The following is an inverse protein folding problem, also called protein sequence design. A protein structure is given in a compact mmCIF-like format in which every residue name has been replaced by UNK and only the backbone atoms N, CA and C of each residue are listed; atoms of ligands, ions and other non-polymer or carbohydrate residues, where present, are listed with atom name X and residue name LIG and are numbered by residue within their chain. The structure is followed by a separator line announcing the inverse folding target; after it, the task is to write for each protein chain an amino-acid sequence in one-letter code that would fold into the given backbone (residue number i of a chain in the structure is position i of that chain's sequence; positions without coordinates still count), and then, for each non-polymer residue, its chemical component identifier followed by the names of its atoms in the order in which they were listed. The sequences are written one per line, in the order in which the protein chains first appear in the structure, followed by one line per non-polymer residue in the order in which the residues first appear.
data_IF_568579953791
#
_entry.id   IF_568579953791
#
_cell.length_a   1.000
_cell.length_b   1.000
_cell.length_c   1.000
_cell.angle_alpha   90.00
_cell.angle_beta   90.00
_cell.angle_gamma   90.00
#
_symmetry.space_group_name_H-M   'P 1'
#
loop_
_entity.id
_entity.type
_entity.pdbx_description
1 polymer ?
#
# COMPACT_ATOMS: atom_id res chain seq x y z
N UNK A 1 9.63 -80.70 -17.30
CA UNK A 1 9.26 -79.66 -17.18
C UNK A 1 9.52 -78.13 -17.23
N UNK A 2 8.36 -77.41 -18.50
CA UNK A 2 9.60 -76.46 -18.38
C UNK A 2 9.72 -75.17 -17.50
N UNK A 3 10.10 -74.24 -17.18
CA UNK A 3 10.53 -73.15 -16.56
C UNK A 3 9.12 -72.51 -16.45
N UNK A 4 9.18 -72.30 -15.33
CA UNK A 4 7.44 -71.64 -15.09
C UNK A 4 7.64 -70.35 -13.70
N UNK A 5 7.28 -69.22 -13.74
CA UNK A 5 7.10 -68.21 -13.15
C UNK A 5 6.50 -68.84 -11.86
N UNK A 6 7.97 -68.23 -10.51
CA UNK A 6 7.35 -68.25 -9.23
C UNK A 6 6.47 -66.81 -8.51
N UNK A 7 7.32 -66.05 -8.51
CA UNK A 7 7.25 -64.84 -7.88
C UNK A 7 7.55 -63.47 -8.59
N UNK A 8 7.12 -62.43 -8.12
CA UNK A 8 8.01 -61.04 -8.96
C UNK A 8 8.19 -60.46 -7.41
N UNK A 9 8.88 -59.33 -7.48
CA UNK A 9 9.34 -58.56 -6.27
C UNK A 9 9.85 -57.09 -6.91
N UNK A 10 10.03 -55.98 -6.61
CA UNK A 10 9.90 -54.45 -6.57
C UNK A 10 11.60 -54.36 -6.19
N UNK A 11 12.76 -54.16 -7.19
CA UNK A 11 14.19 -54.64 -6.73
C UNK A 11 14.91 -53.10 -6.74
N UNK A 12 14.05 -52.49 -7.23
CA UNK A 12 14.36 -50.92 -7.32
C UNK A 12 12.79 -50.26 -7.07
N UNK A 13 12.98 -49.20 -6.28
CA UNK A 13 11.79 -48.38 -6.18
C UNK A 13 11.84 -47.43 -7.32
N UNK A 14 9.91 -46.73 -7.24
CA UNK A 14 10.55 -45.64 -8.77
C UNK A 14 11.12 -44.39 -7.58
N UNK A 15 11.53 -43.93 -8.74
CA UNK A 15 11.72 -42.34 -8.08
C UNK A 15 10.77 -41.40 -7.38
N UNK A 16 9.88 -41.50 -7.10
CA UNK A 16 7.99 -40.53 -6.84
C UNK A 16 7.64 -41.72 -5.84
N UNK A 17 7.85 -41.50 -4.53
CA UNK A 17 7.18 -42.95 -4.16
C UNK A 17 5.99 -41.82 -3.18
N UNK A 18 5.79 -40.34 -3.04
CA UNK A 18 5.05 -39.37 -2.18
C UNK A 18 3.67 -38.65 -3.26
N UNK A 19 2.57 -38.40 -3.19
CA UNK A 19 1.89 -38.14 -4.16
C UNK A 19 1.30 -37.27 -3.47
N UNK A 20 0.64 -35.90 -3.89
CA UNK A 20 -1.14 -35.53 -3.39
C UNK A 20 -2.53 -36.31 -4.04
N UNK A 21 -2.93 -36.50 -3.05
CA UNK A 21 -4.17 -37.01 -3.48
C UNK A 21 -4.58 -36.56 -4.57
N UNK A 22 -5.33 -37.53 -5.42
CA UNK A 22 -5.60 -37.28 -7.32
C UNK A 22 -4.33 -37.85 -8.06
N UNK A 23 -2.90 -37.62 -7.74
CA UNK A 23 -2.25 -37.64 -8.62
C UNK A 23 -2.08 -39.22 -8.82
N UNK A 24 -1.82 -39.78 -10.35
CA UNK A 24 -1.77 -41.13 -10.49
C UNK A 24 -0.36 -41.85 -10.11
N UNK A 25 -0.44 -42.86 -9.81
CA UNK A 25 1.30 -42.83 -9.73
C UNK A 25 2.26 -43.19 -10.88
N UNK A 26 3.43 -43.33 -10.46
CA UNK A 26 4.73 -42.70 -11.41
C UNK A 26 5.63 -43.82 -11.52
N UNK A 27 5.49 -45.10 -12.23
CA UNK A 27 6.68 -46.36 -12.07
C UNK A 27 7.89 -45.41 -12.68
N UNK A 28 8.30 -44.58 -13.25
CA UNK A 28 9.35 -44.45 -13.13
C UNK A 28 10.68 -44.90 -12.43
N UNK A 29 11.73 -44.98 -12.87
CA UNK A 29 12.92 -45.57 -12.27
C UNK A 29 12.75 -47.12 -11.58
N UNK A 30 11.29 -47.57 -11.37
CA UNK A 30 11.15 -48.88 -10.87
C UNK A 30 11.73 -50.16 -11.74
N UNK A 31 12.17 -51.44 -11.15
CA UNK A 31 12.45 -51.85 -11.76
C UNK A 31 11.90 -53.64 -10.67
N UNK A 32 11.37 -54.68 -11.64
CA UNK A 32 10.41 -55.05 -10.88
C UNK A 32 11.27 -56.61 -11.62
N UNK A 33 11.39 -57.26 -10.69
CA UNK A 33 12.38 -59.24 -11.02
C UNK A 33 11.29 -59.71 -10.77
N UNK A 34 11.30 -60.87 -11.82
CA UNK A 34 10.68 -62.06 -11.72
C UNK A 34 11.47 -63.12 -11.56
N UNK A 35 11.27 -64.13 -10.56
CA UNK A 35 11.75 -65.26 -10.27
C UNK A 35 11.19 -66.83 -11.01
N UNK A 36 12.24 -67.70 -11.48
CA UNK A 36 11.22 -68.36 -12.32
C UNK A 36 11.84 -69.83 -10.88
N UNK A 37 11.44 -71.07 -11.50
CA UNK A 37 11.23 -72.60 -10.49
C UNK A 37 12.67 -73.26 -10.91
N UNK A 38 13.45 -72.60 -11.89
CA UNK A 38 15.39 -72.87 -11.72
C UNK A 38 15.66 -71.92 -11.20
N UNK A 39 15.65 -70.77 -10.43
CA UNK A 39 16.18 -69.66 -9.85
C UNK A 39 16.72 -68.55 -10.79
N UNK A 40 16.29 -68.70 -11.92
CA UNK A 40 16.38 -67.44 -12.52
C UNK A 40 15.83 -66.40 -12.29
N UNK A 41 16.79 -64.99 -12.49
CA UNK A 41 15.73 -63.93 -12.21
C UNK A 41 15.72 -62.99 -13.34
N UNK A 42 14.88 -62.34 -13.59
CA UNK A 42 14.43 -61.24 -14.71
C UNK A 42 13.78 -60.75 -15.07
N UNK A 43 14.06 -59.19 -15.57
CA UNK A 43 13.28 -57.85 -15.54
C UNK A 43 11.76 -58.45 -15.88
N UNK A 44 10.89 -58.07 -15.31
CA UNK A 44 9.47 -58.42 -15.87
C UNK A 44 9.17 -57.13 -16.06
N UNK A 45 8.30 -56.92 -17.28
CA UNK A 45 7.99 -55.62 -18.06
C UNK A 45 6.35 -56.26 -18.55
N UNK A 46 5.59 -54.85 -19.12
CA UNK A 46 4.33 -55.15 -18.94
C UNK A 46 3.83 -55.94 -18.05
N UNK A 47 3.82 -54.99 -16.62
CA UNK A 47 3.29 -55.65 -15.44
C UNK A 47 2.39 -54.37 -15.62
N UNK A 48 0.81 -54.62 -14.59
CA UNK A 48 -0.08 -53.84 -14.14
C UNK A 48 0.07 -53.05 -12.70
N UNK A 49 -0.42 -51.77 -13.00
CA UNK A 49 -0.41 -51.64 -11.31
C UNK A 49 -1.99 -51.30 -11.33
N UNK A 50 -2.31 -51.54 -9.51
CA UNK A 50 -3.47 -51.23 -9.20
C UNK A 50 -3.40 -50.32 -8.22
N UNK A 51 -4.36 -49.85 -7.69
CA UNK A 51 -4.95 -48.82 -8.17
C UNK A 51 -4.70 -48.19 -9.82
N UNK A 52 -5.31 -48.33 -11.05
CA UNK A 52 -4.63 -47.40 -12.68
C UNK A 52 -5.42 -46.51 -12.57
N UNK A 53 -6.11 -45.99 -11.67
CA UNK A 53 -6.62 -44.82 -11.87
C UNK A 53 -5.48 -43.66 -11.04
N UNK A 54 -6.13 -42.59 -10.49
CA UNK A 54 -5.62 -41.85 -9.37
C UNK A 54 -5.32 -42.58 -8.00
N UNK A 55 -4.00 -42.27 -7.19
CA UNK A 55 -3.67 -42.26 -5.77
C UNK A 55 -5.04 -41.38 -4.56
N UNK A 56 -5.62 -42.28 -3.94
CA UNK A 56 -6.74 -41.30 -3.29
C UNK A 56 -5.73 -41.63 -1.52
N UNK A 57 -7.09 -40.41 -0.95
CA UNK A 57 -6.52 -40.19 0.04
C UNK A 57 -6.52 -42.15 1.45
N UNK A 58 -5.58 -42.25 2.20
CA UNK A 58 -5.67 -43.89 2.70
C UNK A 58 -4.42 -44.72 1.60
N UNK A 59 -4.79 -44.40 0.82
CA UNK A 59 -3.64 -45.38 -0.34
C UNK A 59 -2.29 -45.22 0.36
N UNK A 60 -1.83 -46.44 0.62
CA UNK A 60 -0.39 -46.80 1.40
C UNK A 60 0.28 -47.45 0.14
N UNK A 61 -0.10 -48.19 -0.59
CA UNK A 61 0.85 -49.13 -1.98
C UNK A 61 0.13 -49.08 -2.81
N UNK A 62 0.71 -49.61 -3.75
CA UNK A 62 0.44 -50.03 -5.19
C UNK A 62 0.51 -51.33 -5.19
N UNK A 63 -0.39 -52.13 -6.16
CA UNK A 63 -0.10 -53.74 -6.28
C UNK A 63 0.40 -53.63 -7.73
N UNK A 64 1.38 -54.58 -7.67
CA UNK A 64 2.11 -55.05 -8.90
C UNK A 64 1.48 -56.38 -9.37
N UNK A 65 0.93 -56.18 -10.38
CA UNK A 65 0.58 -57.42 -11.27
C UNK A 65 0.99 -57.83 -12.10
N UNK A 66 2.15 -59.03 -12.29
CA UNK A 66 2.68 -59.80 -13.53
C UNK A 66 2.02 -60.78 -13.93
N UNK A 67 1.88 -60.73 -15.21
CA UNK A 67 1.16 -62.59 -15.80
C UNK A 67 1.65 -63.24 -16.96
N UNK A 68 2.28 -64.18 -16.71
CA UNK A 68 3.01 -64.91 -17.46
C UNK A 68 2.84 -66.60 -17.79
N UNK A 69 2.81 -66.91 -18.85
CA UNK A 69 2.31 -68.14 -19.10
C UNK A 69 1.06 -68.78 -18.59
N UNK A 70 0.20 -67.76 -18.12
CA UNK A 70 -1.22 -67.83 -17.51
C UNK A 70 -1.21 -68.01 -16.13
N UNK A 71 -0.23 -67.84 -15.37
CA UNK A 71 -0.05 -67.73 -14.32
C UNK A 71 0.31 -66.32 -13.64
N UNK A 72 -0.67 -65.78 -12.93
CA UNK A 72 -0.33 -64.22 -12.12
C UNK A 72 0.25 -64.10 -10.90
N UNK A 73 1.18 -63.16 -10.39
CA UNK A 73 1.67 -63.07 -9.42
C UNK A 73 1.99 -61.78 -8.90
N UNK A 74 1.86 -61.03 -7.64
CA UNK A 74 2.06 -59.84 -7.76
C UNK A 74 3.07 -59.10 -6.47
N UNK A 75 3.54 -58.05 -6.62
CA UNK A 75 4.18 -57.42 -5.49
C UNK A 75 3.47 -56.16 -4.81
N UNK A 76 3.85 -56.07 -3.90
CA UNK A 76 3.46 -54.23 -3.43
C UNK A 76 4.44 -53.19 -3.44
N UNK A 77 4.19 -51.91 -3.95
CA UNK A 77 5.42 -50.65 -3.48
C UNK A 77 4.53 -49.94 -2.84
N UNK A 78 4.80 -49.71 -1.91
CA UNK A 78 4.41 -48.77 -0.79
C UNK A 78 4.40 -46.99 -1.41
N UNK A 79 3.49 -46.85 -1.27
CA UNK A 79 3.66 -45.02 -1.56
C UNK A 79 2.93 -44.11 -0.02
N UNK A 80 3.39 -42.86 -0.14
CA UNK A 80 3.05 -42.38 1.15
C UNK A 80 1.79 -41.32 0.01
N UNK A 81 0.72 -40.99 0.35
CA UNK A 81 -0.50 -40.29 -0.13
C UNK A 81 -1.54 -39.34 1.09
N UNK A 82 -0.89 -38.11 0.45
CA UNK A 82 -0.98 -36.72 1.15
C UNK A 82 -2.29 -36.14 0.82
N UNK A 83 -3.27 -35.75 1.98
CA UNK A 83 -4.23 -35.12 1.64
C UNK A 83 -4.21 -33.98 0.54
N UNK A 84 -4.98 -33.50 -0.22
CA UNK A 84 -5.02 -32.25 -1.13
C UNK A 84 -5.48 -31.49 -0.54
N UNK A 85 -5.13 -30.02 -0.29
CA UNK A 85 -5.69 -28.32 -0.08
C UNK A 85 -7.01 -28.77 -1.38
N UNK A 86 -8.44 -28.24 -0.18
CA UNK A 86 -9.33 -28.11 -1.14
C UNK A 86 -9.74 -26.45 -1.27
N UNK A 87 -9.89 -26.26 0.19
CA UNK A 87 -10.53 -24.69 0.48
C UNK A 87 -9.88 -23.97 1.38
N UNK A 88 -10.12 -22.96 1.99
CA UNK A 88 -9.92 -22.21 2.69
C UNK A 88 -11.04 -21.19 3.58
N UNK A 89 -10.78 -21.03 4.53
CA UNK A 89 -12.08 -20.06 5.75
C UNK A 89 -11.33 -19.76 6.91
N UNK A 90 -11.62 -18.11 6.54
CA UNK A 90 -11.44 -17.36 7.55
C UNK A 90 -12.61 -17.51 8.73
N UNK A 91 -12.12 -18.26 9.54
CA UNK A 91 -12.98 -18.86 10.75
C UNK A 91 -13.19 -17.71 12.50
N UNK A 92 -12.04 -16.71 12.17
CA UNK A 92 -12.08 -15.42 12.84
C UNK A 92 -12.09 -14.56 12.49
N UNK A 93 -12.64 -13.47 12.35
CA UNK A 93 -12.27 -12.76 11.26
C UNK A 93 -11.32 -12.02 12.13
N UNK A 94 -10.56 -10.36 11.19
CA UNK A 94 -9.60 -9.84 12.02
C UNK A 94 -10.01 -9.09 13.17
N UNK A 95 -9.49 -8.36 14.14
CA UNK A 95 -10.23 -7.37 15.37
C UNK A 95 -10.23 -6.20 14.77
N UNK A 96 -9.50 -6.07 13.64
CA UNK A 96 -9.93 -4.81 13.09
C UNK A 96 -10.45 -4.76 11.36
N UNK A 97 -11.25 -4.18 11.30
CA UNK A 97 -12.82 -3.98 10.09
C UNK A 97 -12.47 -3.21 9.55
N UNK A 98 -12.86 -1.86 10.60
CA UNK A 98 -13.02 -0.23 9.83
C UNK A 98 -11.68 0.23 10.05
N UNK A 99 -11.11 0.98 8.22
CA UNK A 99 -10.12 1.38 8.30
C UNK A 99 -10.32 2.54 7.57
N UNK A 100 -9.31 3.46 7.45
CA UNK A 100 -9.16 4.83 6.74
C UNK A 100 -8.25 4.29 5.79
N UNK A 101 -8.55 5.59 4.61
CA UNK A 101 -7.87 5.40 3.59
C UNK A 101 -6.20 5.65 3.98
N UNK A 102 -5.78 4.96 2.40
CA UNK A 102 -4.01 4.60 2.88
C UNK A 102 -3.94 3.91 4.03
N UNK A 103 -4.70 3.41 4.92
CA UNK A 103 -4.17 2.26 5.89
C UNK A 103 -3.60 1.06 5.53
N UNK A 104 -2.88 0.40 5.86
CA UNK A 104 -2.64 -1.14 6.00
C UNK A 104 -3.57 -2.40 6.66
N UNK A 105 -4.10 -2.99 5.76
CA UNK A 105 -4.64 -4.27 6.43
C UNK A 105 -3.87 -4.82 7.14
N UNK A 106 -4.64 -5.41 8.45
CA UNK A 106 -4.12 -6.06 9.51
C UNK A 106 -4.56 -7.67 9.95
N UNK A 107 -3.86 -8.86 9.69
CA UNK A 107 -4.11 -9.61 9.80
C UNK A 107 -4.51 -10.26 11.90
N UNK A 108 -4.30 -8.93 12.27
CA UNK A 108 -4.33 -9.07 14.00
C UNK A 108 -5.27 -10.08 14.35
N UNK A 109 -5.58 -11.14 15.20
CA UNK A 109 -6.92 -11.86 15.76
C UNK A 109 -7.55 -12.66 14.71
N UNK A 110 -7.08 -13.15 13.11
CA UNK A 110 -7.38 -13.63 12.29
C UNK A 110 -6.90 -15.05 12.19
N UNK A 111 -8.26 -15.67 12.22
CA UNK A 111 -7.52 -17.44 12.19
C UNK A 111 -8.24 -17.95 10.63
N UNK A 112 -7.16 -18.36 9.63
CA UNK A 112 -7.62 -18.70 8.37
C UNK A 112 -7.45 -20.72 8.85
N UNK A 113 -8.71 -21.27 8.62
CA UNK A 113 -8.66 -22.98 8.54
C UNK A 113 -8.25 -23.56 6.73
N UNK A 114 -7.67 -24.40 6.60
CA UNK A 114 -7.62 -25.22 5.19
C UNK A 114 -8.30 -26.33 5.76
N UNK A 115 -9.09 -26.94 4.59
CA UNK A 115 -10.10 -27.77 4.40
C UNK A 115 -8.88 -28.99 3.21
N UNK A 116 -9.35 -30.34 4.00
CA UNK A 116 -8.32 -31.22 2.55
C UNK A 116 -9.01 -32.06 2.14
N UNK A 117 -8.80 -33.11 1.03
CA UNK A 117 -9.67 -34.03 0.35
C UNK A 117 -10.02 -35.08 1.21
N UNK A 118 -9.25 -35.56 2.59
CA UNK A 118 -9.53 -36.39 3.64
C UNK A 118 -10.36 -35.85 4.45
N UNK A 119 -11.26 -34.48 4.34
CA UNK A 119 -12.14 -33.77 4.98
C UNK A 119 -11.50 -33.20 6.45
N UNK A 120 -10.43 -33.27 6.64
CA UNK A 120 -9.47 -33.00 7.61
C UNK A 120 -9.47 -31.51 7.50
N UNK A 121 -9.14 -30.57 8.59
CA UNK A 121 -9.01 -29.29 9.24
C UNK A 121 -7.78 -28.81 9.73
N UNK A 122 -7.29 -27.63 9.39
CA UNK A 122 -5.66 -26.99 9.83
C UNK A 122 -5.73 -25.74 10.04
N UNK A 123 -5.71 -25.46 11.12
CA UNK A 123 -5.32 -23.30 10.95
C UNK A 123 -3.90 -23.62 9.93
N UNK A 124 -4.17 -22.56 9.22
CA UNK A 124 -2.39 -22.20 8.57
C UNK A 124 -2.41 -20.57 8.68
N UNK A 125 -1.01 -20.54 8.50
CA UNK A 125 0.05 -19.09 8.74
C UNK A 125 0.63 -19.39 6.89
N UNK A 126 1.24 -18.05 6.87
CA UNK A 126 1.83 -17.87 5.82
C UNK A 126 1.01 -17.87 4.28
N UNK A 127 -0.04 -17.46 5.08
CA UNK A 127 -1.06 -16.83 3.44
C UNK A 127 -1.02 -15.77 3.23
N UNK A 128 -0.71 -15.07 2.06
CA UNK A 128 -1.23 -13.45 1.53
C UNK A 128 -2.14 -13.18 1.36
N UNK A 129 -2.51 -11.48 1.75
CA UNK A 129 -3.51 -10.90 1.98
C UNK A 129 -3.67 -9.78 0.92
N UNK A 130 -4.63 -9.45 0.01
CA UNK A 130 -4.43 -8.02 -0.96
C UNK A 130 -6.13 -7.60 -1.28
N UNK A 131 -6.26 -6.34 -0.87
CA UNK A 131 -5.39 -5.48 -1.06
C UNK A 131 -4.39 -5.33 0.24
N UNK A 132 -3.01 -4.79 -0.16
CA UNK A 132 -2.55 -4.88 1.65
C UNK A 132 -2.40 -3.26 2.25
N UNK A 133 -3.28 -2.52 1.45
CA UNK A 133 -3.43 -0.54 1.68
C UNK A 133 -4.65 -0.19 1.00
N UNK A 134 -5.54 0.63 1.77
CA UNK A 134 -6.66 0.88 1.50
C UNK A 134 -6.77 1.80 0.68
N UNK A 135 -6.77 1.92 -0.68
CA UNK A 135 -6.95 3.03 -1.50
C UNK A 135 -8.15 3.28 -2.57
N UNK A 136 -9.36 3.16 -1.74
CA UNK A 136 -10.96 2.98 -2.08
C UNK A 136 -11.77 3.24 -1.26
N UNK A 137 -12.96 4.09 -0.94
CA UNK A 137 -13.44 4.12 -0.05
C UNK A 137 -14.58 2.78 0.24
N UNK A 138 -15.42 3.37 0.92
CA UNK A 138 -16.70 2.33 0.90
C UNK A 138 -16.56 0.95 1.97
N UNK A 139 -17.33 0.08 1.30
CA UNK A 139 -17.08 -1.47 1.47
C UNK A 139 -16.31 -2.48 0.62
N UNK A 140 -15.11 -2.96 1.12
CA UNK A 140 -14.34 -4.06 0.64
C UNK A 140 -14.24 -4.66 1.10
N UNK A 141 -13.27 -5.64 -0.10
CA UNK A 141 -13.29 -6.98 0.21
C UNK A 141 -11.97 -7.39 -0.04
N UNK A 142 -11.23 -7.88 0.96
CA UNK A 142 -9.60 -7.88 1.16
C UNK A 142 -9.68 -10.06 0.88
N UNK A 143 -8.98 -10.53 -0.22
CA UNK A 143 -8.59 -11.69 -0.45
C UNK A 143 -7.38 -12.27 -0.15
N UNK A 144 -7.78 -13.52 0.88
CA UNK A 144 -6.79 -14.03 1.69
C UNK A 144 -6.38 -15.30 0.79
N UNK A 145 -4.88 -15.70 0.39
CA UNK A 145 -4.90 -16.84 -0.21
C UNK A 145 -3.65 -17.87 0.08
N UNK A 146 -3.74 -19.02 0.39
CA UNK A 146 -3.29 -19.66 0.64
C UNK A 146 -2.34 -21.06 -0.41
N UNK A 147 -1.45 -21.02 -0.57
CA UNK A 147 -0.43 -21.93 -1.62
C UNK A 147 0.22 -22.77 -0.81
N UNK A 148 -0.35 -24.08 -0.65
CA UNK A 148 0.66 -25.53 0.01
C UNK A 148 0.73 -26.61 -1.34
N UNK A 149 2.08 -26.94 -1.53
CA UNK A 149 2.01 -28.20 -2.57
C UNK A 149 1.45 -28.19 -4.06
N UNK A 150 1.93 -26.67 -4.44
CA UNK A 150 1.90 -25.78 -5.58
C UNK A 150 0.09 -25.96 -5.68
N UNK A 151 -0.48 -26.32 -4.56
CA UNK A 151 -2.23 -25.67 -4.68
C UNK A 151 -2.51 -24.91 -4.03
N UNK A 152 -3.53 -23.97 -4.69
CA UNK A 152 -4.16 -22.60 -4.36
C UNK A 152 -5.49 -22.31 -4.02
N UNK A 153 -5.54 -21.91 -2.59
CA UNK A 153 -7.14 -21.59 -2.35
C UNK A 153 -7.42 -20.12 -1.94
N UNK A 154 -8.52 -19.72 -2.25
CA UNK A 154 -8.82 -18.40 -1.90
C UNK A 154 -10.37 -18.06 -1.03
N UNK A 155 -9.97 -16.76 -0.09
CA UNK A 155 -11.57 -16.90 0.30
C UNK A 155 -11.87 -15.15 0.86
N UNK A 156 -12.32 -14.56 0.88
CA UNK A 156 -12.50 -13.22 0.96
C UNK A 156 -12.71 -12.47 2.48
N UNK A 157 -12.42 -11.77 2.88
CA UNK A 157 -13.44 -11.03 4.27
C UNK A 157 -13.23 -9.95 3.93
N UNK A 158 -14.43 -9.20 4.28
CA UNK A 158 -15.20 -7.86 4.42
C UNK A 158 -14.49 -6.71 5.12
N UNK A 159 -14.71 -5.79 4.87
CA UNK A 159 -13.92 -4.27 5.69
C UNK A 159 -14.25 -3.06 5.31
N UNK A 160 -14.70 -1.96 5.90
CA UNK A 160 -14.69 -0.79 5.53
C UNK A 160 -13.80 0.41 5.36
N UNK A 161 -13.97 0.64 4.65
CA UNK A 161 -13.12 2.03 4.60
C UNK A 161 -13.43 3.79 4.51
N UNK A 162 -13.29 4.52 5.64
CA UNK A 162 -13.82 6.02 5.54
C UNK A 162 -12.26 6.99 5.18
N UNK A 163 -12.75 8.10 4.97
CA UNK A 163 -11.74 9.22 4.74
C UNK A 163 -10.68 9.04 5.71
N UNK A 164 -9.60 9.44 5.21
CA UNK A 164 -8.34 9.43 6.13
C UNK A 164 -8.74 10.94 6.46
N UNK A 165 -8.09 11.02 7.63
CA UNK A 165 -8.47 12.60 8.74
C UNK A 165 -7.16 13.72 8.84
N UNK A 166 -7.46 14.96 8.02
CA UNK A 166 -6.70 16.32 8.15
C UNK A 166 -6.62 16.67 9.78
N UNK A 167 -5.77 16.77 10.47
CA UNK A 167 -6.41 17.24 11.92
C UNK A 167 -5.65 18.60 11.91
N UNK A 168 -5.15 19.26 10.59
CA UNK A 168 -4.49 20.60 11.38
C UNK A 168 -5.05 21.13 9.92
N UNK A 169 -5.29 22.39 9.84
CA UNK A 169 -5.78 23.47 9.16
C UNK A 169 -4.10 23.67 8.38
N UNK A 170 -3.98 24.35 7.57
CA UNK A 170 -2.74 25.35 7.06
C UNK A 170 -2.76 26.33 7.46
N UNK A 171 -1.77 27.24 7.39
CA UNK A 171 -1.51 28.49 8.02
C UNK A 171 -0.50 29.15 6.51
N UNK A 172 -0.19 30.30 7.01
CA UNK A 172 0.92 31.26 5.94
C UNK A 172 2.30 30.62 7.19
N UNK A 173 3.27 30.19 6.62
CA UNK A 173 4.71 30.18 6.41
C UNK A 173 5.27 31.31 6.42
N UNK A 174 5.73 32.28 7.15
CA UNK A 174 6.33 33.37 7.53
C UNK A 174 6.06 34.28 7.13
N UNK A 175 6.73 35.36 7.06
CA UNK A 175 6.15 37.44 6.48
C UNK A 175 6.36 37.29 5.01
N UNK A 176 4.97 38.19 4.70
CA UNK A 176 5.70 38.44 3.04
C UNK A 176 5.49 40.34 3.34
N UNK A 177 6.15 40.40 3.00
CA UNK A 177 6.37 41.78 2.67
C UNK A 177 6.18 42.76 1.45
N UNK A 178 5.30 43.96 1.20
CA UNK A 178 5.08 44.20 -0.06
C UNK A 178 6.48 44.44 -0.79
N UNK A 179 6.97 44.71 -2.21
CA UNK A 179 7.30 44.71 -2.64
C UNK A 179 7.32 45.06 -4.12
N UNK A 180 5.75 45.66 -4.50
CA UNK A 180 5.66 46.33 -5.74
C UNK A 180 5.32 45.07 -6.44
N UNK A 181 5.41 43.61 -6.37
CA UNK A 181 5.14 42.67 -7.60
C UNK A 181 4.46 41.43 -6.77
N UNK A 182 4.05 41.03 -7.52
CA UNK A 182 2.28 39.78 -6.77
C UNK A 182 3.50 38.91 -6.24
N UNK A 183 2.80 38.67 -5.26
CA UNK A 183 3.18 37.13 -3.43
C UNK A 183 2.19 36.99 -3.56
N UNK A 184 2.88 35.14 -3.33
CA UNK A 184 2.03 33.98 -2.76
C UNK A 184 3.03 33.36 -1.57
N UNK A 185 1.76 32.89 -0.16
CA UNK A 185 2.27 32.74 0.87
C UNK A 185 2.70 31.26 0.55
N UNK A 186 4.01 30.66 1.62
CA UNK A 186 4.00 29.27 1.90
C UNK A 186 2.96 28.88 2.76
N UNK A 187 3.22 27.68 3.06
CA UNK A 187 2.12 27.42 3.63
C UNK A 187 2.55 25.89 4.31
N UNK A 188 2.43 26.00 5.73
CA UNK A 188 2.32 24.94 6.76
C UNK A 188 1.65 23.97 6.65
N UNK A 189 1.28 23.13 6.71
CA UNK A 189 0.67 21.90 6.92
C UNK A 189 -0.15 21.70 5.87
N UNK A 190 0.47 22.21 4.79
CA UNK A 190 -0.51 21.78 3.26
C UNK A 190 0.35 20.27 2.26
N UNK A 191 -0.59 20.00 2.02
CA UNK A 191 -0.30 18.69 1.43
C UNK A 191 -1.21 18.64 0.12
N UNK A 192 -1.15 18.94 -1.27
CA UNK A 192 -2.03 19.22 -2.16
C UNK A 192 -2.34 17.64 -2.85
N UNK A 193 -1.89 16.98 -2.20
CA UNK A 193 -2.73 15.14 -2.03
C UNK A 193 -3.93 15.56 -1.48
N UNK A 194 -4.20 16.21 0.07
CA UNK A 194 -4.69 16.11 0.59
C UNK A 194 -5.71 16.97 0.52
N UNK A 195 -5.51 18.32 0.36
CA UNK A 195 -5.89 19.65 0.06
C UNK A 195 -5.89 20.30 -1.06
N UNK A 196 -7.45 20.54 -1.67
CA UNK A 196 -7.13 21.39 -2.89
C UNK A 196 -7.07 23.13 -2.24
N UNK A 197 -6.16 23.97 -3.21
CA UNK A 197 -6.08 25.23 -2.46
C UNK A 197 -6.71 26.20 -3.74
N UNK A 198 -7.65 26.89 -2.72
CA UNK A 198 -8.35 27.86 -3.55
C UNK A 198 -8.43 29.16 -2.92
N UNK A 199 -9.39 30.30 -3.54
CA UNK A 199 -9.97 31.40 -3.04
C UNK A 199 -8.40 32.58 -3.38
N UNK A 200 -7.85 33.63 -2.75
CA UNK A 200 -7.12 34.61 -2.88
C UNK A 200 -5.44 33.79 -2.56
N UNK A 201 -4.90 33.37 -3.60
CA UNK A 201 -3.27 32.54 -3.30
C UNK A 201 -2.38 33.05 -4.24
N UNK A 202 -2.95 34.57 -4.58
CA UNK A 202 -1.39 35.72 -4.73
C UNK A 202 -1.95 36.75 -4.46
N UNK A 203 -1.42 38.42 -4.12
CA UNK A 203 -1.76 39.31 -4.28
C UNK A 203 -0.38 40.48 -4.19
N UNK A 204 -1.25 41.94 -4.42
CA UNK A 204 0.85 42.62 -4.76
C UNK A 204 0.32 43.44 -3.73
N UNK A 205 -0.48 44.10 -3.16
CA UNK A 205 -0.90 44.75 -1.91
C UNK A 205 -0.68 44.44 -0.76
N UNK A 206 -0.30 45.41 0.03
CA UNK A 206 0.17 45.23 1.64
C UNK A 206 -1.30 44.99 1.59
N UNK A 207 -1.91 43.96 2.80
CA UNK A 207 -3.11 43.77 2.84
C UNK A 207 -3.86 42.55 4.10
N UNK A 208 -4.95 42.09 3.94
CA UNK A 208 -4.84 40.00 4.75
C UNK A 208 -5.93 39.82 3.44
N UNK A 209 -5.84 38.70 2.74
CA UNK A 209 -6.32 37.96 1.83
C UNK A 209 -6.79 36.58 2.61
N UNK A 210 -7.96 36.19 1.89
CA UNK A 210 -8.28 34.91 2.57
C UNK A 210 -8.12 33.39 1.26
N UNK A 211 -7.42 32.51 1.81
CA UNK A 211 -7.21 31.27 0.86
C UNK A 211 -8.20 30.06 1.35
N UNK A 212 -8.65 29.48 0.48
CA UNK A 212 -9.28 28.13 1.17
C UNK A 212 -8.76 26.69 0.65
N UNK A 213 -9.20 26.11 1.81
CA UNK A 213 -8.65 24.45 1.64
C UNK A 213 -9.52 23.72 1.97
N UNK A 214 -9.99 23.08 0.69
CA UNK A 214 -10.98 22.24 0.84
C UNK A 214 -10.29 20.70 0.20
N UNK A 215 -10.45 19.61 1.30
CA UNK A 215 -9.82 18.45 1.59
C UNK A 215 -10.61 17.59 -0.06
N UNK A 216 -9.44 16.73 -0.62
CA UNK A 216 -10.10 15.94 -1.76
C UNK A 216 -10.72 14.53 -1.28
N UNK A 217 -11.33 14.23 -2.21
CA UNK A 217 -12.64 13.38 -2.41
C UNK A 217 -11.91 12.04 -1.18
N UNK A 218 -10.85 11.28 -0.55
CA UNK A 218 -10.35 10.43 0.47
C UNK A 218 -10.05 11.14 1.46
N UNK A 219 -10.25 12.50 1.91
CA UNK A 219 -10.04 12.72 3.35
C UNK A 219 -11.49 14.08 3.93
N UNK A 220 -11.24 14.02 5.09
CA UNK A 220 -11.85 14.98 5.98
C UNK A 220 -11.61 15.82 7.00
N UNK A 221 -11.62 16.56 7.38
CA UNK A 221 -11.22 17.40 8.46
C UNK A 221 -11.47 16.19 9.78
N UNK A 222 -10.57 17.07 10.88
CA UNK A 222 -11.04 16.46 12.41
C UNK A 222 -12.20 16.46 12.93
N UNK A 223 -13.29 17.38 12.28
CA UNK A 223 -14.72 17.64 12.70
C UNK A 223 -15.53 16.67 11.76
N UNK A 224 -15.01 16.28 10.75
CA UNK A 224 -15.70 14.89 10.06
C UNK A 224 -16.46 15.68 8.96
N UNK A 225 -16.34 16.86 8.41
CA UNK A 225 -16.52 17.70 7.40
C UNK A 225 -15.74 17.52 6.07
N UNK A 226 -16.29 17.85 5.23
CA UNK A 226 -15.06 18.00 3.68
C UNK A 226 -15.71 19.23 3.12
N UNK A 227 -16.47 20.44 4.48
CA UNK A 227 -16.25 21.93 3.29
C UNK A 227 -15.38 22.70 2.94
N UNK A 228 -14.53 23.26 2.73
CA UNK A 228 -13.90 24.18 2.51
C UNK A 228 -13.63 25.43 3.65
N UNK A 229 -12.45 25.45 4.08
CA UNK A 229 -11.95 26.41 5.39
C UNK A 229 -11.33 27.16 5.07
N UNK A 230 -11.90 28.34 5.26
CA UNK A 230 -11.37 29.83 4.97
C UNK A 230 -9.99 29.96 5.80
N UNK A 231 -8.80 30.36 5.48
CA UNK A 231 -7.31 30.53 6.18
C UNK A 231 -7.12 32.05 5.54
N UNK A 232 -6.88 33.15 7.01
CA UNK A 232 -6.24 34.41 6.15
C UNK A 232 -4.83 34.28 5.80
N UNK A 233 -4.42 35.08 5.17
CA UNK A 233 -2.80 35.71 4.99
C UNK A 233 -2.81 36.91 4.70
N UNK A 234 -0.99 37.70 4.91
CA UNK A 234 -0.92 38.78 4.88
C UNK A 234 0.23 39.23 4.24
N UNK A 235 0.48 40.26 3.83
CA UNK A 235 1.27 40.68 3.25
C UNK A 235 1.58 42.33 3.87
N UNK A 236 2.27 42.19 5.13
CA UNK A 236 2.98 43.36 5.52
C UNK A 236 3.26 45.16 4.76
N UNK A 237 3.06 45.74 5.52
CA UNK A 237 3.78 47.08 4.12
C UNK A 237 5.48 46.90 4.49
N UNK A 238 5.69 47.64 3.47
CA UNK A 238 6.83 48.11 3.50
C UNK A 238 7.23 48.91 4.14
N UNK A 239 8.49 48.96 4.80
CA UNK A 239 9.35 50.72 5.67
C UNK A 239 9.33 51.75 5.15
N UNK A 240 8.44 52.42 5.51
CA UNK A 240 8.16 53.70 4.35
C UNK A 240 10.03 54.57 4.76
N UNK A 241 10.71 55.17 3.87
CA UNK A 241 11.90 56.22 4.20
C UNK A 241 11.76 57.10 4.06
N UNK A 242 12.21 58.02 4.68
CA UNK A 242 12.07 59.66 4.53
C UNK A 242 13.62 60.04 4.30
N UNK A 243 13.94 61.12 3.33
CA UNK A 243 15.56 61.88 2.72
C UNK A 243 15.27 63.29 2.87
N UNK A 244 16.00 63.93 3.43
CA UNK A 244 15.73 65.59 3.04
C UNK A 244 17.17 66.28 2.32
N UNK A 245 16.83 66.96 1.32
CA UNK A 245 18.42 67.82 0.57
C UNK A 245 17.58 68.70 0.08
N UNK A 246 18.62 69.74 1.04
CA UNK A 246 20.05 69.68 1.78
C UNK A 246 19.40 69.93 2.92
N UNK A 247 20.42 69.22 3.35
CA UNK A 247 20.38 69.08 5.50
C UNK A 247 20.15 69.90 6.12
N UNK A 248 20.74 70.90 5.46
CA UNK A 248 20.71 72.32 5.63
C UNK A 248 20.67 73.70 5.02
N UNK A 249 20.55 75.12 5.35
CA UNK A 249 20.39 76.12 3.97
C UNK A 249 20.71 77.22 5.27
N UNK A 250 20.77 78.37 4.54
CA UNK A 250 20.94 79.45 5.05
C UNK A 250 20.00 80.35 4.24
N UNK A 251 18.77 81.34 5.19
CA UNK A 251 18.23 82.35 4.41
C UNK A 251 18.80 84.02 4.81
N UNK A 252 18.44 84.84 4.04
CA UNK A 252 18.89 85.82 4.30
C UNK A 252 18.34 86.98 3.52
N UNK A 253 18.01 88.69 4.22
CA UNK A 253 17.71 88.98 3.00
C UNK A 253 17.88 89.32 1.49
N UNK A 254 18.69 88.54 0.90
CA UNK A 254 18.83 88.34 -0.72
C UNK A 254 17.87 86.97 -1.01
N UNK A 255 17.88 86.02 -0.07
CA UNK A 255 17.16 84.25 -0.41
C UNK A 255 16.30 84.40 0.62
N UNK A 256 15.56 85.37 0.62
CA UNK A 256 14.35 85.00 2.00
C UNK A 256 13.98 83.72 1.51
N UNK A 257 13.40 83.03 0.80
CA UNK A 257 12.82 81.81 0.35
C UNK A 257 13.97 80.76 -0.53
N UNK A 258 13.72 79.50 0.53
CA UNK A 258 14.86 78.63 -0.22
C UNK A 258 13.55 77.29 -0.36
N UNK A 259 14.10 75.74 -1.46
CA UNK A 259 13.60 74.49 -1.25
C UNK A 259 14.24 73.47 -0.76
N UNK A 260 13.69 72.84 0.52
CA UNK A 260 14.10 71.46 0.81
C UNK A 260 13.39 70.55 -0.19
N UNK A 261 14.36 69.54 -0.75
CA UNK A 261 13.42 68.19 -1.45
C UNK A 261 13.44 67.39 -0.37
N UNK A 262 12.40 66.98 -0.67
CA UNK A 262 11.67 65.62 0.42
C UNK A 262 12.10 64.33 -0.66
N UNK A 263 12.57 63.64 -0.25
CA UNK A 263 12.22 62.38 -1.02
C UNK A 263 12.15 61.06 -0.10
N UNK A 264 10.79 60.39 -0.66
CA UNK A 264 10.04 59.70 0.31
C UNK A 264 9.62 57.76 -0.51
N UNK A 265 10.49 57.10 0.48
CA UNK A 265 9.17 55.93 0.19
C UNK A 265 8.14 55.41 0.69
N UNK A 266 6.80 54.70 0.61
CA UNK A 266 6.01 55.05 0.93
C UNK A 266 4.27 55.88 0.64
N UNK A 267 3.97 56.24 1.09
CA UNK A 267 2.57 56.36 1.06
C UNK A 267 2.20 57.24 2.28
N UNK A 268 2.85 57.53 3.39
CA UNK A 268 2.54 58.02 4.26
C UNK A 268 2.57 59.54 3.96
N UNK A 269 1.50 60.43 5.14
CA UNK A 269 1.61 62.60 4.87
C UNK A 269 2.90 62.42 5.74
N UNK A 270 3.63 63.63 4.89
CA UNK A 270 4.74 64.48 4.79
C UNK A 270 3.97 66.18 5.70
N UNK A 271 4.90 66.19 6.88
CA UNK A 271 4.63 67.19 7.32
C UNK A 271 5.81 67.92 7.68
N UNK A 272 5.40 68.86 8.28
CA UNK A 272 7.22 69.86 8.45
C UNK A 272 6.67 71.15 9.26
N UNK A 273 7.68 71.65 10.47
CA UNK A 273 7.03 72.45 11.50
C UNK A 273 8.20 73.47 11.68
N UNK A 274 8.11 74.23 11.90
CA UNK A 274 8.86 75.22 12.36
C UNK A 274 9.16 75.33 14.06
N UNK A 275 10.14 75.24 14.48
CA UNK A 275 10.47 75.49 16.12
C UNK A 275 10.38 76.61 16.50
N UNK A 276 10.53 77.85 15.64
CA UNK A 276 10.56 79.01 15.58
C UNK A 276 9.55 79.94 14.73
N UNK A 277 8.63 80.22 14.30
CA UNK A 277 8.09 81.01 13.93
C UNK A 277 7.88 82.37 13.29
N UNK A 278 8.66 83.17 14.44
CA UNK A 278 9.30 84.74 14.14
C UNK A 278 10.59 84.37 13.42
N UNK A 279 11.40 83.27 13.01
CA UNK A 279 12.87 83.48 12.24
C UNK A 279 12.56 82.79 11.33
N UNK A 280 11.64 81.89 11.18
CA UNK A 280 11.59 81.34 9.83
C UNK A 280 10.19 80.22 9.78
N UNK A 281 9.09 80.64 8.57
CA UNK A 281 7.78 79.56 8.65
C UNK A 281 8.54 78.31 7.45
N UNK A 282 7.41 77.70 7.35
CA UNK A 282 7.69 76.52 6.72
C UNK A 282 6.61 75.83 6.22
N UNK A 283 6.23 75.58 5.10
CA UNK A 283 5.30 74.60 4.34
C UNK A 283 5.35 73.38 3.41
N UNK A 284 4.75 72.26 3.43
CA UNK A 284 4.97 71.52 2.45
C UNK A 284 3.60 71.74 1.19
N UNK A 285 4.58 71.57 -0.32
CA UNK A 285 4.11 71.37 -1.03
C UNK A 285 4.12 70.63 -2.57
#
# INVERSE_FOLDING_TARGET
GGIKLVSIAVTTPPTKTRYLSGESFDPAGMVVTATYSNGAKLAATGYAVEPSGPLLDGVTSVTIRYTEGGKSVTASQAVTVIPKLVSIAVTTPPTKTAYRYGEAFSTAGMVVKATYTDGSTAAVTGYTTSPSTFTSLGSQSVTVKYTENGVSAAVTTPVTVSRAVISTVPSQSGSLTYTGSSLSPNWNNYNSAQLTLGGTTSATNAGTYAATFTPTSNYEWSDGTTAAKSVNWTIGKAAGSLSISPTSLTLDSSNPTRTITVTRAGNGTISAESSNTSVATVSVS
#
